data_IF_615146726132
#
_entry.id   IF_615146726132
#
_cell.length_a   1.000
_cell.length_b   1.000
_cell.length_c   1.000
_cell.angle_alpha   90.00
_cell.angle_beta   90.00
_cell.angle_gamma   90.00
#
_symmetry.space_group_name_H-M   'P 1'
#
loop_
_entity.id
_entity.type
_entity.pdbx_description
1 polymer ?
#
# COMPACT_ATOMS: atom_id res chain seq x y z
N UNK A 1 -7.99 13.66 -13.99
CA UNK A 1 -8.24 12.28 -13.74
C UNK A 1 -8.05 11.59 -12.68
N UNK A 2 -8.87 11.05 -11.85
CA UNK A 2 -8.57 10.30 -10.98
C UNK A 2 -7.59 9.06 -10.47
N UNK A 3 -6.30 9.26 -9.96
CA UNK A 3 -5.05 8.89 -9.98
C UNK A 3 -5.15 7.77 -9.01
N UNK A 4 -6.07 7.43 -8.48
CA UNK A 4 -6.16 6.56 -7.85
C UNK A 4 -6.79 5.25 -7.87
N UNK A 5 -7.16 5.11 -9.28
CA UNK A 5 -8.02 3.44 -9.55
C UNK A 5 -7.56 2.63 -10.11
N UNK A 6 -6.53 2.57 -10.24
CA UNK A 6 -5.44 1.82 -10.56
C UNK A 6 -5.37 0.39 -9.74
N UNK A 7 -6.74 0.00 -8.89
CA UNK A 7 -7.19 -1.14 -8.00
C UNK A 7 -8.12 -1.79 -8.26
N UNK A 8 -8.54 -1.63 -9.30
CA UNK A 8 -9.74 -2.06 -10.10
C UNK A 8 -9.76 -3.42 -10.59
N UNK A 9 -8.75 -3.91 -10.68
CA UNK A 9 -9.00 -5.24 -11.58
C UNK A 9 -8.78 -6.84 -10.67
N UNK A 10 -9.10 -7.14 -10.33
CA UNK A 10 -9.50 -8.72 -10.08
C UNK A 10 -8.99 -9.31 -8.46
N UNK A 11 -8.86 -8.61 -7.90
CA UNK A 11 -9.16 -9.30 -6.50
C UNK A 11 -10.09 -9.88 -5.53
N UNK A 12 -10.25 -11.01 -5.80
CA UNK A 12 -11.29 -12.10 -5.02
C UNK A 12 -11.34 -11.67 -3.36
N UNK A 13 -11.72 -10.48 -3.06
CA UNK A 13 -12.21 -10.58 -1.61
C UNK A 13 -12.32 -11.61 -1.05
N UNK A 14 -11.17 -11.96 -0.14
CA UNK A 14 -11.59 -13.19 1.11
C UNK A 14 -11.68 -12.33 2.56
N UNK A 15 -12.19 -13.52 3.08
CA UNK A 15 -12.10 -12.91 4.83
C UNK A 15 -10.54 -13.13 5.25
N UNK A 16 -10.40 -11.95 5.86
CA UNK A 16 -9.14 -11.67 6.57
C UNK A 16 -8.95 -11.74 8.06
N UNK A 17 -10.16 -12.82 8.62
CA UNK A 17 -9.72 -13.59 10.05
C UNK A 17 -9.49 -15.11 10.47
N UNK A 18 -8.21 -14.63 10.62
CA UNK A 18 -7.68 -15.63 11.34
C UNK A 18 -8.59 -17.16 11.93
N UNK A 19 -9.80 -16.70 12.48
CA UNK A 19 -10.38 -17.79 13.50
C UNK A 19 -11.34 -17.79 12.24
N UNK A 20 -12.06 -17.91 10.93
CA UNK A 20 -12.97 -17.79 10.40
C UNK A 20 -12.86 -19.25 9.18
N UNK A 21 -13.72 -20.03 9.24
CA UNK A 21 -13.85 -21.38 8.78
C UNK A 21 -13.61 -20.93 6.80
N UNK A 22 -14.03 -19.83 6.77
CA UNK A 22 -13.88 -19.06 5.20
C UNK A 22 -12.69 -18.21 4.83
N UNK A 23 -11.52 -18.65 5.50
CA UNK A 23 -10.33 -17.62 5.91
C UNK A 23 -9.92 -18.18 4.48
N UNK A 24 -9.39 -17.02 3.78
CA UNK A 24 -8.69 -16.96 2.50
C UNK A 24 -9.61 -17.29 1.13
N UNK A 25 -10.85 -17.86 1.41
CA UNK A 25 -11.68 -18.41 0.29
C UNK A 25 -12.75 -16.86 -0.65
N UNK A 26 -12.16 -17.44 -1.98
CA UNK A 26 -12.86 -16.12 -2.48
C UNK A 26 -14.30 -16.10 -2.02
N UNK A 27 -14.74 -14.53 -2.74
CA UNK A 27 -15.97 -13.88 -2.75
C UNK A 27 -17.64 -14.30 -1.95
N UNK A 28 -18.14 -15.61 -2.25
CA UNK A 28 -19.40 -15.78 -1.85
C UNK A 28 -19.93 -15.42 -0.45
N UNK A 29 -18.81 -15.51 0.20
CA UNK A 29 -19.04 -15.29 1.70
C UNK A 29 -18.88 -13.71 2.08
N UNK A 30 -18.49 -12.88 1.02
CA UNK A 30 -18.45 -11.12 1.08
C UNK A 30 -19.59 -10.47 0.89
N UNK A 31 -19.60 -9.34 1.67
CA UNK A 31 -20.66 -8.53 1.22
C UNK A 31 -20.14 -6.62 1.50
N UNK A 32 -20.24 -6.38 0.70
CA UNK A 32 -20.43 -4.78 0.64
C UNK A 32 -20.82 -4.28 1.98
N UNK A 33 -19.79 -3.31 2.65
CA UNK A 33 -20.47 -2.51 4.69
C UNK A 33 -19.92 -1.29 4.28
N UNK A 34 -20.80 -0.86 3.03
CA UNK A 34 -20.51 0.90 3.36
C UNK A 34 -18.94 1.17 3.26
N UNK A 35 -19.07 2.34 3.24
CA UNK A 35 -17.52 3.02 2.85
C UNK A 35 -17.28 3.99 4.11
N UNK A 36 -16.12 3.94 4.23
CA UNK A 36 -15.08 4.84 5.52
C UNK A 36 -15.26 5.97 4.81
N UNK A 37 -14.79 7.14 6.25
CA UNK A 37 -15.27 8.39 5.87
C UNK A 37 -13.96 9.47 4.53
N UNK A 38 -13.20 8.02 4.49
CA UNK A 38 -12.08 8.62 3.10
C UNK A 38 -12.90 8.14 1.87
N UNK A 39 -13.98 7.34 1.84
CA UNK A 39 -14.46 6.69 0.50
C UNK A 39 -13.96 5.64 0.40
N UNK A 40 -12.93 4.62 0.96
CA UNK A 40 -12.45 3.07 0.74
C UNK A 40 -13.77 2.41 1.14
N UNK A 41 -13.98 1.47 0.37
CA UNK A 41 -14.38 0.44 0.29
C UNK A 41 -14.58 -0.09 1.65
N UNK A 42 -15.63 -1.04 2.47
CA UNK A 42 -15.47 -1.82 3.74
C UNK A 42 -16.24 -3.37 3.05
N UNK A 43 -15.78 -4.15 3.25
CA UNK A 43 -16.36 -5.46 3.42
C UNK A 43 -16.87 -6.27 4.91
N UNK A 44 -17.56 -7.07 4.53
CA UNK A 44 -17.95 -7.97 5.87
C UNK A 44 -18.31 -9.39 5.61
N UNK A 45 -17.62 -10.62 5.71
CA UNK A 45 -17.98 -11.69 6.13
C UNK A 45 -19.53 -11.87 6.33
N UNK A 46 -20.27 -12.98 5.71
CA UNK A 46 -21.42 -13.51 6.14
C UNK A 46 -21.43 -14.48 7.34
N UNK A 47 -20.22 -14.94 6.98
CA UNK A 47 -20.07 -15.99 8.56
C UNK A 47 -19.53 -15.63 9.31
N UNK A 48 -18.36 -15.30 10.03
CA UNK A 48 -17.69 -14.43 11.32
C UNK A 48 -18.48 -13.10 11.09
N UNK A 49 -19.36 -13.03 10.47
CA UNK A 49 -19.80 -11.04 10.62
C UNK A 49 -18.50 -9.67 10.76
N UNK A 50 -17.03 -10.70 10.70
CA UNK A 50 -15.81 -9.54 10.63
C UNK A 50 -16.07 -8.23 9.83
N UNK A 51 -15.82 -7.61 9.84
CA UNK A 51 -15.51 -6.21 8.33
C UNK A 51 -14.38 -6.01 8.74
N UNK A 52 -13.98 -5.86 7.19
CA UNK A 52 -12.40 -4.95 7.09
C UNK A 52 -12.88 -4.34 5.99
N UNK A 53 -11.45 -3.27 5.41
CA UNK A 53 -11.05 -1.92 4.46
C UNK A 53 -11.12 -3.08 3.22
N UNK A 54 -11.09 -2.30 1.91
CA UNK A 54 -10.32 -2.64 0.65
C UNK A 54 -9.01 -2.51 0.57
N UNK A 55 -8.30 -1.51 1.81
CA UNK A 55 -6.96 -1.65 1.94
C UNK A 55 -6.25 -2.74 2.26
N UNK A 56 -7.19 -3.57 3.62
CA UNK A 56 -6.48 -4.22 4.74
C UNK A 56 -5.79 -5.44 3.87
N UNK A 57 -4.59 -5.74 4.07
CA UNK A 57 -3.31 -6.45 3.43
C UNK A 57 -2.27 -5.96 2.33
N UNK A 58 -3.03 -5.08 1.99
CA UNK A 58 -2.36 -4.22 1.01
C UNK A 58 -1.04 -2.84 1.52
N UNK A 59 -0.48 -2.50 0.81
CA UNK A 59 0.62 -1.22 1.47
C UNK A 59 -0.19 -0.02 1.56
N UNK A 60 -1.21 0.41 1.11
CA UNK A 60 -1.67 1.74 1.59
C UNK A 60 -2.72 1.50 2.65
N UNK A 61 -2.20 0.35 3.75
CA UNK A 61 -3.48 -0.23 4.80
C UNK A 61 -2.87 0.83 5.96
N UNK A 62 -4.41 1.50 6.87
CA UNK A 62 -3.76 2.37 7.75
C UNK A 62 -3.13 3.77 7.25
N UNK A 63 -2.80 3.98 6.04
CA UNK A 63 -2.25 5.24 5.95
C UNK A 63 -3.19 6.51 5.96
N UNK A 64 -2.31 7.15 6.62
CA UNK A 64 -3.40 8.89 6.58
C UNK A 64 -2.73 10.19 5.52
N UNK A 65 -1.80 9.67 5.26
CA UNK A 65 -1.36 10.14 4.11
C UNK A 65 -1.96 9.96 2.89
N UNK A 66 -2.61 10.85 1.60
CA UNK A 66 -2.98 10.01 0.45
C UNK A 66 -1.54 8.77 0.01
N UNK A 67 -2.11 8.34 -0.88
CA UNK A 67 -1.30 7.00 -1.33
C UNK A 67 -0.23 8.06 -2.40
N UNK A 68 -0.71 8.31 -3.07
CA UNK A 68 -0.14 9.49 -4.36
C UNK A 68 1.68 9.80 -3.83
N UNK A 69 1.04 10.71 -2.50
CA UNK A 69 1.95 11.37 -1.95
C UNK A 69 3.40 10.27 -1.35
N UNK A 70 2.82 8.93 -1.20
CA UNK A 70 3.96 7.77 -0.09
C UNK A 70 4.74 7.27 -1.72
N UNK A 71 3.48 7.66 -2.82
CA UNK A 71 3.98 6.61 -3.91
C UNK A 71 5.22 7.89 -4.40
N UNK A 72 5.16 9.19 -4.75
CA UNK A 72 6.09 10.11 -5.19
C UNK A 72 7.24 10.21 -4.13
N UNK A 73 7.04 9.98 -3.08
CA UNK A 73 7.93 10.23 -1.34
C UNK A 73 9.20 8.49 -1.99
N UNK A 74 8.64 7.53 -2.12
CA UNK A 74 9.15 6.24 -2.35
C UNK A 74 10.10 6.23 -3.79
N UNK A 75 9.67 6.74 -4.71
CA UNK A 75 9.95 7.17 -6.11
C UNK A 75 10.93 8.15 -5.72
N UNK A 76 10.80 8.89 -5.05
CA UNK A 76 12.09 9.93 -4.71
C UNK A 76 13.00 9.63 -3.90
N UNK A 77 12.69 8.54 -3.04
CA UNK A 77 14.19 7.66 -2.56
C UNK A 77 14.77 6.64 -3.62
N UNK A 78 14.09 5.48 -4.19
CA UNK A 78 14.50 5.08 -5.60
C UNK A 78 15.55 5.82 -6.71
N UNK A 79 15.18 7.58 -6.74
CA UNK A 79 16.15 8.38 -7.37
C UNK A 79 16.95 8.96 -7.01
N UNK A 80 17.91 8.09 -5.58
CA UNK A 80 18.61 8.45 -4.89
C UNK A 80 18.30 10.06 -4.05
N UNK A 81 17.47 10.73 -3.92
CA UNK A 81 17.03 11.80 -3.10
C UNK A 81 17.35 11.28 -1.54
N UNK A 82 17.84 12.03 -1.17
CA UNK A 82 18.42 12.40 0.20
C UNK A 82 17.08 13.02 1.06
N UNK A 83 17.21 12.25 2.20
CA UNK A 83 15.28 12.09 3.42
C UNK A 83 15.57 13.70 3.35
N UNK A 84 16.78 14.36 3.65
CA UNK A 84 16.68 16.21 3.68
C UNK A 84 16.13 16.82 2.43
N UNK A 85 16.29 16.46 1.21
CA UNK A 85 15.43 16.99 -0.06
C UNK A 85 14.13 16.57 0.04
N UNK A 86 13.75 15.16 0.80
CA UNK A 86 12.82 14.74 0.77
C UNK A 86 11.68 15.40 1.42
N UNK A 87 11.95 15.62 2.65
CA UNK A 87 11.70 16.62 3.80
C UNK A 87 11.58 17.47 3.71
N UNK A 88 11.90 18.65 2.80
CA UNK A 88 12.04 19.80 2.27
C UNK A 88 10.94 20.19 1.52
N UNK A 89 11.41 19.19 0.77
CA UNK A 89 10.06 19.08 -0.95
C UNK A 89 8.50 18.69 -0.54
N UNK A 90 8.62 18.12 -0.13
CA UNK A 90 6.87 17.42 0.43
C UNK A 90 6.64 17.39 1.80
N UNK A 91 7.66 18.47 2.58
CA UNK A 91 7.38 18.18 4.36
C UNK A 91 7.17 16.97 4.73
N UNK A 92 7.37 16.11 4.64
CA UNK A 92 7.39 15.00 5.17
C UNK A 92 8.43 14.55 6.25
N UNK A 93 8.35 14.27 7.33
CA UNK A 93 9.25 13.76 8.34
C UNK A 93 10.02 12.79 7.99
N UNK A 94 11.09 12.57 7.80
CA UNK A 94 12.19 11.35 7.74
C UNK A 94 11.61 10.10 8.57
N UNK A 95 11.32 10.45 10.01
CA UNK A 95 10.71 9.37 10.66
C UNK A 95 9.50 8.71 9.94
N UNK A 96 8.48 9.13 9.28
CA UNK A 96 7.50 8.97 8.35
C UNK A 96 8.01 7.95 7.24
N UNK A 97 8.96 8.48 6.37
CA UNK A 97 9.73 8.30 5.10
C UNK A 97 10.10 6.74 5.25
N UNK A 98 10.91 6.76 7.00
CA UNK A 98 11.28 5.33 7.00
C UNK A 98 10.18 4.22 7.18
N UNK A 99 9.37 4.85 8.19
CA UNK A 99 7.93 3.93 8.79
C UNK A 99 7.43 3.42 7.00
N UNK A 100 7.37 4.59 6.32
CA UNK A 100 6.81 3.87 4.80
C UNK A 100 7.54 3.03 4.04
N UNK A 101 8.86 2.91 4.02
CA UNK A 101 10.21 1.90 3.80
C UNK A 101 10.18 0.66 4.49
N UNK A 102 10.20 0.65 5.72
CA UNK A 102 9.67 -0.47 6.43
C UNK A 102 8.05 -1.00 6.31
N UNK A 103 7.50 -0.21 5.82
CA UNK A 103 6.04 -0.85 5.61
C UNK A 103 5.91 -1.72 3.92
N UNK A 104 6.79 -0.62 3.08
CA UNK A 104 7.43 -1.80 1.72
C UNK A 104 7.90 -3.23 1.98
N UNK A 105 8.87 -3.29 3.07
CA UNK A 105 9.53 -4.50 2.57
C UNK A 105 8.51 -5.50 2.86
N UNK A 106 7.08 -5.29 3.54
CA UNK A 106 6.09 -6.08 3.74
C UNK A 106 5.46 -6.76 2.53
N UNK A 107 5.43 -5.94 1.92
CA UNK A 107 4.95 -5.68 0.20
C UNK A 107 5.92 -5.30 -0.89
N UNK A 108 6.36 -6.23 -0.79
CA UNK A 108 7.83 -5.59 -2.41
C UNK A 108 7.05 -5.90 -3.49
N UNK A 109 6.43 -7.21 -4.06
CA UNK A 109 5.78 -7.42 -5.11
C UNK A 109 4.63 -6.33 -5.79
N UNK A 110 3.90 -5.68 -4.57
CA UNK A 110 3.23 -4.51 -5.02
C UNK A 110 3.97 -3.58 -4.79
N UNK A 111 4.95 -3.07 -4.39
CA UNK A 111 5.56 -1.63 -3.98
C UNK A 111 6.41 -1.60 -6.06
N UNK A 112 6.65 -2.51 -5.88
CA UNK A 112 7.57 -2.75 -7.26
C UNK A 112 7.16 -2.65 -8.92
N UNK A 113 5.71 -3.21 -8.60
CA UNK A 113 4.98 -3.28 -9.54
C UNK A 113 4.34 -1.97 -9.69
N UNK A 114 4.12 -0.92 -8.45
CA UNK A 114 3.63 0.43 -8.69
C UNK A 114 4.43 1.33 -8.69
N UNK A 115 5.81 0.98 -8.74
CA UNK A 115 7.06 1.77 -8.81
C UNK A 115 7.59 1.72 -10.25
N UNK A 116 7.45 0.83 -10.96
CA UNK A 116 7.76 0.15 -12.24
C UNK A 116 6.85 0.68 -13.13
N UNK A 117 5.24 1.05 -13.04
CA UNK A 117 4.27 1.26 -13.62
C UNK A 117 3.90 2.67 -13.43
N UNK A 118 4.35 3.30 -12.36
CA UNK A 118 3.94 4.82 -11.83
C UNK A 118 5.01 5.87 -12.48
N UNK A 119 6.50 5.27 -12.39
CA UNK A 119 7.53 6.19 -11.97
C UNK A 119 8.39 5.52 -12.88
N UNK A 120 8.27 4.91 -13.90
CA UNK A 120 9.13 3.85 -14.98
C UNK A 120 10.35 4.02 -14.41
N UNK A 121 10.73 3.42 -13.24
CA UNK A 121 11.72 2.84 -12.51
C UNK A 121 12.62 1.70 -13.43
N UNK A 122 14.04 1.89 -13.24
CA UNK A 122 14.97 0.89 -13.90
C UNK A 122 15.20 -0.42 -13.36
N UNK A 123 15.44 -1.19 -13.42
CA UNK A 123 15.81 -2.46 -11.99
C UNK A 123 16.81 -1.97 -11.53
N UNK A 124 17.75 -0.89 -11.67
CA UNK A 124 18.99 -0.38 -11.34
C UNK A 124 18.63 -0.02 -9.88
N UNK A 125 17.26 0.68 -10.41
CA UNK A 125 16.92 1.87 -9.74
C UNK A 125 16.50 1.36 -8.33
N UNK A 126 15.43 0.14 -8.99
CA UNK A 126 14.57 -0.32 -8.02
C UNK A 126 15.75 -1.61 -6.61
N UNK A 127 16.69 -1.93 -7.66
CA UNK A 127 17.65 -2.54 -6.69
C UNK A 127 18.44 -1.39 -5.77
N UNK A 128 18.60 -0.29 -6.37
CA UNK A 128 19.33 0.65 -5.05
C UNK A 128 18.34 0.83 -3.73
N UNK A 129 16.96 1.14 -4.08
CA UNK A 129 16.00 1.07 -3.49
C UNK A 129 15.61 0.60 -2.09
N UNK A 130 15.84 -0.64 -2.71
CA UNK A 130 15.71 -1.87 -1.35
C UNK A 130 17.34 -2.12 -0.66
N UNK A 131 18.37 -1.98 -2.00
CA UNK A 131 19.76 -1.62 -0.66
C UNK A 131 19.71 -0.66 0.13
N UNK A 132 18.90 0.98 -0.01
CA UNK A 132 18.87 1.85 1.03
C UNK A 132 17.66 1.65 2.19
N UNK A 133 16.42 0.74 1.75
CA UNK A 133 15.24 0.30 2.56
C UNK A 133 15.98 -0.48 3.70
N UNK A 134 17.16 -1.23 3.21
CA UNK A 134 17.44 -2.41 4.01
C UNK A 134 18.28 -1.95 5.01
N UNK A 135 19.07 -0.67 5.00
CA UNK A 135 19.70 0.14 5.58
C UNK A 135 19.15 0.44 7.02
N UNK A 136 17.85 0.90 6.54
CA UNK A 136 16.88 1.38 7.98
C UNK A 136 15.96 0.57 8.43
N UNK A 137 16.04 -0.81 8.05
CA UNK A 137 15.07 -1.82 9.15
C UNK A 137 16.54 -2.42 9.22
#
# INVERSE_FOLDING_TARGET
MNRVELIDQTTSVNCQNDDCSVNGQPGSHIRRYGKTRKGIQRYQCKVCKSTFTQTKGSFFYNLHTPAEVVIECLAMVANYQTMSSIRRKMGIKEDTLISWMRQATGHVEEVESLLMSECDMSRTQMNQFWILVSRYC
#
